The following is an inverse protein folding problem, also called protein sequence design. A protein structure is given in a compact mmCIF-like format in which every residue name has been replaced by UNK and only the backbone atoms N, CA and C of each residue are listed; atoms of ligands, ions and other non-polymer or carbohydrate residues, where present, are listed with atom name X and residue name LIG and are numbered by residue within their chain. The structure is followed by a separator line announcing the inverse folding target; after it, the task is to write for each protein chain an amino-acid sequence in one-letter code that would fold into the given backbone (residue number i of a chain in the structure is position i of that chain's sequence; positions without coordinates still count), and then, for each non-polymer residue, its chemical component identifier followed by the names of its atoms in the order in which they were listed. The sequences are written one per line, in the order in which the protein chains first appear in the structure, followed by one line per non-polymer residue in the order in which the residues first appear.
data_IF_203543863137
#
_entry.id   IF_203543863137
#
_cell.length_a   1.000
_cell.length_b   1.000
_cell.length_c   1.000
_cell.angle_alpha   90.00
_cell.angle_beta   90.00
_cell.angle_gamma   90.00
#
_symmetry.space_group_name_H-M   'P 1'
#
loop_
_entity.id
_entity.type
_entity.pdbx_description
1 polymer ?
#
# COMPACT_ATOMS: atom_id res chain seq x y z
N UNK A 1 13.63 -9.96 -0.77
CA UNK A 1 12.35 -10.88 0.48
C UNK A 1 11.30 -10.81 -0.23
N UNK A 2 11.16 -12.39 -0.22
CA UNK A 2 10.35 -13.10 -0.99
C UNK A 2 8.48 -12.79 -0.66
N UNK A 3 8.16 -11.93 -0.88
CA UNK A 3 6.01 -11.76 -0.33
C UNK A 3 5.25 -12.37 -1.65
N UNK A 4 4.89 -13.23 -1.18
CA UNK A 4 4.19 -14.07 -1.92
C UNK A 4 2.72 -13.31 -2.84
N UNK A 5 3.16 -13.44 -3.93
CA UNK A 5 1.82 -13.11 -5.03
C UNK A 5 0.09 -13.26 -4.90
N UNK A 6 -0.42 -12.29 -4.82
CA UNK A 6 -1.81 -12.29 -5.25
C UNK A 6 -1.94 -13.04 -6.57
N UNK A 7 -2.57 -13.98 -6.51
CA UNK A 7 -3.35 -14.66 -7.94
C UNK A 7 -4.29 -13.44 -8.67
N UNK A 8 -5.56 -12.54 -7.80
CA UNK A 8 -6.16 -12.13 -8.31
C UNK A 8 -5.86 -10.77 -9.02
N UNK A 9 -5.45 -9.79 -8.08
CA UNK A 9 -4.85 -8.35 -8.12
C UNK A 9 -3.27 -8.24 -8.85
N UNK A 10 -2.51 -9.23 -8.78
CA UNK A 10 -0.76 -9.26 -8.81
C UNK A 10 -0.37 -7.95 -8.17
N UNK A 11 -0.59 -7.89 -6.76
CA UNK A 11 0.03 -7.09 -6.05
C UNK A 11 0.43 -8.57 -4.48
N UNK A 12 1.71 -7.73 -4.36
CA UNK A 12 1.87 -8.12 -2.88
C UNK A 12 0.80 -8.53 -1.59
N UNK A 13 0.66 -9.80 -1.51
CA UNK A 13 -0.39 -10.60 -0.84
C UNK A 13 -0.42 -10.19 0.83
N UNK A 14 0.03 -10.00 1.20
CA UNK A 14 0.50 -8.82 2.32
C UNK A 14 -0.39 -7.41 2.55
N UNK A 15 -0.05 -6.48 1.33
CA UNK A 15 -0.54 -5.29 1.14
C UNK A 15 -1.87 -5.68 0.82
N UNK A 16 -2.58 -6.61 0.03
CA UNK A 16 -3.71 -7.17 -0.04
C UNK A 16 -4.68 -7.23 1.19
N UNK A 17 -4.13 -8.13 2.01
CA UNK A 17 -4.43 -8.51 2.81
C UNK A 17 -4.76 -7.61 4.35
N UNK A 18 -4.09 -6.71 4.14
CA UNK A 18 -3.80 -5.30 5.17
C UNK A 18 -4.64 -4.27 5.02
N UNK A 19 -5.02 -4.49 3.14
CA UNK A 19 -5.89 -3.08 2.61
C UNK A 19 -7.17 -3.55 2.71
N UNK A 20 -7.60 -4.96 2.55
CA UNK A 20 -8.74 -5.35 2.54
C UNK A 20 -9.62 -5.59 3.75
N UNK A 21 -8.79 -5.86 5.62
CA UNK A 21 -8.74 -5.48 6.53
C UNK A 21 -9.27 -4.44 6.72
N UNK A 22 -8.22 -3.50 6.42
CA UNK A 22 -8.39 -1.72 7.09
C UNK A 22 -10.06 -1.40 6.25
N UNK A 23 -10.18 -2.18 4.96
CA UNK A 23 -11.70 -1.57 3.73
C UNK A 23 -13.06 -2.27 4.48
N UNK A 24 -12.51 -2.83 5.51
CA UNK A 24 -13.87 -3.79 5.95
C UNK A 24 -13.92 -3.03 7.73
N UNK A 25 -12.60 -3.32 8.16
CA UNK A 25 -12.95 -2.55 9.70
C UNK A 25 -12.49 -1.02 9.87
N UNK A 26 -11.60 -0.76 9.13
CA UNK A 26 -10.78 0.49 9.26
C UNK A 26 -11.23 2.11 8.94
N UNK A 27 -12.48 1.91 8.13
CA UNK A 27 -12.84 3.57 7.19
C UNK A 27 -13.13 4.14 8.60
N UNK A 28 -14.04 4.11 8.94
CA UNK A 28 -14.99 4.80 10.13
C UNK A 28 -13.95 5.49 11.71
N UNK A 29 -12.36 4.63 11.49
CA UNK A 29 -11.67 5.23 12.25
C UNK A 29 -11.37 6.53 12.16
N UNK A 30 -11.75 7.25 12.53
CA UNK A 30 -10.71 8.71 12.54
C UNK A 30 -9.24 8.89 13.13
N UNK A 31 -8.38 9.34 11.76
CA UNK A 31 -7.17 9.27 11.34
C UNK A 31 -6.30 7.79 12.01
N UNK A 32 -6.65 7.04 11.17
CA UNK A 32 -6.41 5.51 11.21
C UNK A 32 -4.97 5.50 10.34
N UNK A 33 -4.84 6.33 9.61
CA UNK A 33 -3.06 6.25 8.84
C UNK A 33 -2.27 7.35 9.53
N UNK A 34 -3.26 7.75 10.57
CA UNK A 34 -2.41 9.44 11.40
C UNK A 34 -1.91 8.76 12.77
N UNK A 35 -2.66 8.04 13.03
CA UNK A 35 -2.21 7.56 14.37
C UNK A 35 -1.56 6.26 14.18
N UNK A 36 -0.44 5.90 15.14
CA UNK A 36 -0.14 4.81 15.12
C UNK A 36 -0.49 3.74 15.65
N UNK A 37 -0.31 2.40 15.86
CA UNK A 37 -0.53 1.25 16.49
C UNK A 37 0.25 0.85 17.65
N UNK A 38 -0.31 -0.11 18.26
CA UNK A 38 1.03 -0.56 19.43
C UNK A 38 2.30 -1.31 18.92
N UNK A 39 3.27 -1.38 19.06
CA UNK A 39 4.32 -2.07 18.78
C UNK A 39 4.05 -3.39 18.85
N UNK A 40 4.43 -3.93 19.66
CA UNK A 40 3.36 -5.33 20.06
C UNK A 40 2.42 -5.85 18.91
N UNK A 41 1.29 -4.94 18.75
CA UNK A 41 0.18 -5.49 17.54
C UNK A 41 1.02 -5.08 16.35
N UNK A 42 1.40 -4.73 15.77
CA UNK A 42 2.26 -4.30 14.62
C UNK A 42 3.23 -5.27 14.14
N UNK A 43 3.86 -6.13 15.49
CA UNK A 43 4.98 -6.65 15.30
C UNK A 43 4.14 -8.12 14.75
N UNK A 44 3.29 -8.61 15.28
CA UNK A 44 2.50 -9.68 15.71
C UNK A 44 1.79 -9.74 14.43
N UNK A 45 1.21 -9.02 13.47
CA UNK A 45 0.56 -8.67 11.97
C UNK A 45 1.50 -8.93 11.27
N UNK A 46 2.56 -8.41 10.99
CA UNK A 46 4.01 -8.50 10.56
C UNK A 46 4.15 -10.19 10.27
N UNK A 47 4.68 -10.02 11.34
CA UNK A 47 4.83 -11.73 11.98
C UNK A 47 4.12 -12.70 11.20
N UNK A 48 2.51 -12.67 11.45
CA UNK A 48 2.23 -13.33 11.52
C UNK A 48 1.52 -13.91 9.85
N UNK A 49 1.47 -12.41 9.03
CA UNK A 49 1.66 -12.21 7.52
C UNK A 49 3.22 -12.69 6.81
N UNK A 50 4.00 -12.92 7.70
CA UNK A 50 5.35 -13.37 6.71
C UNK A 50 4.98 -14.99 7.25
N UNK A 51 4.77 -15.37 8.46
CA UNK A 51 4.76 -16.89 8.46
C UNK A 51 3.63 -17.94 7.59
N UNK A 52 2.90 -17.17 7.84
CA UNK A 52 1.18 -17.47 6.46
C UNK A 52 0.64 -16.16 6.04
N UNK A 53 1.13 -16.05 4.79
CA UNK A 53 0.50 -15.26 4.21
C UNK A 53 -1.27 -15.12 3.78
N UNK A 54 -1.57 -16.54 4.17
CA UNK A 54 -2.95 -16.83 3.70
C UNK A 54 -3.92 -16.51 5.08
N UNK A 55 -3.26 -16.22 5.60
CA UNK A 55 -4.12 -15.70 7.77
C UNK A 55 -4.82 -15.05 7.46
N UNK A 56 -5.87 -15.50 8.33
CA UNK A 56 -7.25 -14.68 8.47
C UNK A 56 -6.88 -13.49 10.23
N UNK A 57 -6.68 -11.90 9.37
CA UNK A 57 -6.11 -11.66 10.24
C UNK A 57 -7.60 -10.60 11.36
N UNK A 58 -8.74 -11.53 10.97
CA UNK A 58 -9.25 -11.08 11.97
C UNK A 58 -9.41 -11.91 13.33
N UNK A 59 -8.74 -12.79 13.34
CA UNK A 59 -8.82 -13.74 14.44
C UNK A 59 -7.26 -13.55 15.51
N UNK A 60 -6.80 -12.47 14.44
CA UNK A 60 -5.46 -11.62 15.88
C UNK A 60 -6.41 -10.96 16.86
N UNK A 61 -7.42 -10.61 16.44
CA UNK A 61 -8.09 -9.59 17.47
C UNK A 61 -7.74 -7.99 17.38
N UNK A 62 -6.69 -7.55 16.55
CA UNK A 62 -5.64 -6.12 16.97
C UNK A 62 -6.89 -5.34 16.74
N UNK A 63 -6.31 -3.97 16.91
CA UNK A 63 -7.05 -2.45 15.67
C UNK A 63 -6.73 -2.52 14.52
N UNK A 64 -7.27 -2.21 13.62
CA UNK A 64 -6.67 -1.70 12.75
C UNK A 64 -6.00 -0.64 12.40
N UNK A 65 -5.53 0.07 13.03
CA UNK A 65 -4.26 1.18 13.39
C UNK A 65 -3.18 0.29 13.34
N UNK A 66 -3.24 -0.46 14.12
CA UNK A 66 -2.05 -1.75 14.25
C UNK A 66 -1.71 -2.41 12.17
N UNK A 67 -2.99 -2.82 11.93
CA UNK A 67 -3.19 -3.26 10.67
C UNK A 67 -2.28 -2.27 9.15
N UNK A 68 -2.65 -0.90 9.44
CA UNK A 68 -2.69 0.30 8.76
C UNK A 68 -0.84 0.57 9.42
N UNK A 69 -0.56 0.58 10.37
CA UNK A 69 0.65 0.98 10.63
C UNK A 69 1.46 -0.31 10.21
N UNK A 70 1.31 -1.50 10.14
CA UNK A 70 2.17 -2.80 9.68
C UNK A 70 1.84 -2.44 7.93
N UNK A 71 0.72 -2.18 7.36
CA UNK A 71 0.85 -1.73 5.93
C UNK A 71 1.99 -0.82 5.42
N UNK A 72 2.16 0.29 6.57
CA UNK A 72 3.00 1.34 6.57
C UNK A 72 4.69 0.63 6.36
N UNK A 73 4.71 -0.32 7.46
CA UNK A 73 6.21 -0.39 7.48
C UNK A 73 6.54 -1.01 6.79
N UNK A 74 5.38 -2.37 5.88
CA UNK A 74 5.93 -3.00 4.70
C UNK A 74 6.38 -2.36 4.03
N UNK A 75 5.45 -1.32 3.45
CA UNK A 75 6.22 -0.37 2.44
C UNK A 75 7.01 0.26 2.41
N UNK A 76 7.45 1.01 3.82
CA UNK A 76 9.06 1.22 4.00
C UNK A 76 10.14 0.55 4.14
N UNK A 77 9.67 -1.00 4.18
CA UNK A 77 11.11 -1.73 4.35
C UNK A 77 11.23 -2.85 2.61
N UNK A 78 10.66 -2.03 1.52
CA UNK A 78 10.97 -2.87 0.27
C UNK A 78 12.29 -2.25 0.21
N UNK A 79 13.16 -3.24 -0.86
CA UNK A 79 14.51 -3.01 -0.76
C UNK A 79 14.30 -1.68 -2.19
N UNK A 80 13.49 -1.36 -2.51
CA UNK A 80 13.12 -0.37 -3.82
C UNK A 80 11.84 0.30 -3.10
N UNK A 81 12.24 1.98 -2.97
CA UNK A 81 10.37 2.57 -2.74
C UNK A 81 9.58 2.21 -3.52
N UNK A 82 8.07 1.77 -3.50
CA UNK A 82 7.46 1.92 -4.43
C UNK A 82 6.93 3.09 -5.01
N UNK A 83 7.43 4.47 -4.87
CA UNK A 83 7.51 5.76 -5.40
C UNK A 83 9.21 5.72 -5.89
N UNK A 84 9.56 5.54 -6.26
CA UNK A 84 11.22 5.88 -6.86
C UNK A 84 11.52 7.55 -6.48
N UNK A 85 12.98 7.56 -6.31
CA UNK A 85 13.50 9.02 -6.05
C UNK A 85 13.05 9.68 -7.59
N UNK A 86 13.24 9.08 -8.70
CA UNK A 86 12.73 9.94 -10.19
C UNK A 86 11.57 9.61 -10.34
N UNK A 87 10.54 8.99 -10.15
CA UNK A 87 9.30 8.96 -10.07
C UNK A 87 8.70 10.12 -9.58
N UNK A 88 8.98 10.04 -8.24
CA UNK A 88 8.61 10.97 -7.77
C UNK A 88 8.89 12.67 -7.99
N UNK A 89 10.19 12.65 -8.58
CA UNK A 89 10.98 14.04 -9.41
C UNK A 89 9.99 14.11 -10.73
N UNK A 90 9.74 13.26 -11.22
CA UNK A 90 8.73 13.20 -12.66
C UNK A 90 7.25 13.69 -12.25
N UNK A 91 6.64 13.29 -11.34
CA UNK A 91 6.01 13.98 -11.03
C UNK A 91 5.35 15.11 -10.64
N UNK A 92 6.67 15.37 -9.84
CA UNK A 92 7.10 16.64 -9.34
C UNK A 92 7.23 17.78 -10.13
N UNK A 93 7.53 17.51 -11.49
CA UNK A 93 8.06 18.31 -12.10
C UNK A 93 6.79 19.02 -13.38
N UNK A 94 5.58 17.73 -12.81
CA UNK A 94 4.22 18.21 -13.91
C UNK A 94 3.34 19.14 -13.01
N UNK A 95 3.48 20.47 -14.04
CA UNK A 95 2.37 22.22 -13.68
C UNK A 95 1.04 21.24 -13.79
N UNK A 96 0.58 21.81 -12.55
CA UNK A 96 -0.87 22.18 -12.41
C UNK A 96 -1.52 22.26 -13.82
N UNK A 97 -0.78 23.17 -14.86
CA UNK A 97 -1.24 23.43 -16.57
C UNK A 97 -1.19 21.91 -17.23
N UNK A 98 0.04 20.81 -17.14
CA UNK A 98 -0.39 19.93 -18.00
C UNK A 98 -0.82 18.71 -17.26
N UNK A 99 -1.55 18.59 -16.10
CA UNK A 99 -2.35 17.88 -15.53
C UNK A 99 -4.08 18.34 -15.14
N UNK A 100 -4.50 19.59 -16.14
CA UNK A 100 -5.40 20.33 -16.63
C UNK A 100 -6.13 19.16 -17.55
N UNK A 101 -7.43 19.76 -17.88
CA UNK A 101 -8.15 18.29 -18.73
C UNK A 101 -7.82 16.93 -18.56
N UNK A 102 -7.75 16.27 -17.45
CA UNK A 102 -7.73 15.03 -17.59
C UNK A 102 -6.41 14.50 -18.74
N UNK A 103 -5.91 14.94 -18.41
CA UNK A 103 -4.34 14.90 -19.76
C UNK A 103 -3.17 14.19 -18.60
N UNK A 104 -4.12 12.73 -18.77
CA UNK A 104 -2.64 12.16 -17.25
C UNK A 104 -1.76 11.34 -18.69
N UNK A 105 -1.61 11.77 -19.68
CA UNK A 105 -0.46 11.45 -21.06
C UNK A 105 0.79 11.49 -20.32
N UNK A 106 1.49 12.67 -19.39
CA UNK A 106 2.56 13.04 -18.61
C UNK A 106 2.64 11.71 -17.30
N UNK A 107 1.19 11.56 -16.73
CA UNK A 107 1.55 10.95 -15.09
C UNK A 107 1.99 9.18 -16.01
N UNK A 108 1.20 8.74 -17.29
CA UNK A 108 0.97 7.86 -17.16
C UNK A 108 2.50 7.29 -17.80
N UNK A 109 3.40 8.14 -18.60
CA UNK A 109 4.60 8.17 -19.32
C UNK A 109 6.07 8.04 -18.47
N UNK A 110 5.27 8.48 -16.74
CA UNK A 110 6.03 8.60 -15.78
C UNK A 110 5.82 7.37 -15.57
N UNK A 111 4.83 6.46 -14.91
CA UNK A 111 4.89 5.20 -14.63
C UNK A 111 4.67 4.26 -15.63
N UNK A 112 5.18 4.48 -17.14
CA UNK A 112 5.33 3.12 -17.56
C UNK A 112 6.75 2.67 -17.71
N UNK A 113 7.80 3.89 -17.05
CA UNK A 113 8.92 2.95 -16.94
C UNK A 113 9.19 2.14 -15.31
N UNK A 114 7.98 2.32 -15.07
CA UNK A 114 7.75 0.91 -13.71
C UNK A 114 7.28 -0.15 -13.95
N UNK A 115 8.01 -0.82 -13.43
CA UNK A 115 7.63 -2.53 -13.44
C UNK A 115 6.17 -2.83 -12.82
N UNK A 116 5.32 -3.24 -13.82
CA UNK A 116 4.19 -3.82 -14.30
C UNK A 116 3.17 -4.24 -12.59
N UNK A 117 4.30 -5.00 -11.49
CA UNK A 117 3.81 -5.45 -10.82
C UNK A 117 3.75 -3.93 -9.64
N UNK A 118 4.91 -2.85 -9.58
CA UNK A 118 4.83 -2.09 -8.74
C UNK A 118 4.09 -0.98 -9.28
N UNK A 119 3.56 -1.12 -10.70
CA UNK A 119 2.05 -0.14 -10.95
C UNK A 119 1.32 -0.40 -10.35
N UNK A 120 0.57 -1.49 -10.99
CA UNK A 120 -0.42 -2.21 -9.64
C UNK A 120 -0.47 -2.23 -8.18
N UNK A 121 0.60 -2.14 -7.92
CA UNK A 121 0.48 -1.89 -5.91
C UNK A 121 0.35 -0.07 -6.04
N UNK A 122 1.11 0.45 -6.80
CA UNK A 122 0.53 1.77 -6.50
C UNK A 122 -0.84 2.14 -6.66
N UNK A 123 -1.25 1.66 -7.96
CA UNK A 123 -2.35 1.91 -8.15
C UNK A 123 -3.59 1.39 -7.65
N UNK A 124 -3.47 0.31 -6.37
CA UNK A 124 -3.86 -0.45 -5.78
C UNK A 124 -4.02 0.59 -4.54
N UNK A 125 -2.85 0.76 -3.93
CA UNK A 125 -2.77 1.44 -3.04
C UNK A 125 -3.67 2.77 -2.82
N UNK A 126 -3.38 3.42 -4.15
CA UNK A 126 -3.73 5.10 -4.17
C UNK A 126 -5.45 4.86 -4.41
N UNK A 127 -6.07 3.50 -4.96
CA UNK A 127 -7.40 3.18 -5.12
C UNK A 127 -7.66 3.22 -3.59
N UNK A 128 -7.96 2.64 -2.73
CA UNK A 128 -7.50 2.54 -1.27
C UNK A 128 -7.57 3.83 -0.34
N UNK A 129 -6.53 4.10 -0.42
CA UNK A 129 -6.81 5.48 -0.13
C UNK A 129 -7.49 7.14 -0.51
N UNK A 130 -8.37 6.49 -1.36
CA UNK A 130 -9.31 7.76 -2.06
C UNK A 130 -10.35 7.38 -1.46
N UNK A 131 -10.32 6.30 -0.89
CA UNK A 131 -11.96 5.81 -0.33
C UNK A 131 -12.88 6.16 0.81
#
# INVERSE_FOLDING_TARGET
SRCAQSNESGVPLFMEKCIQFIEEYGLAIEGLYRVSGYKNQVELVINKLIEDPSYDLRLLQVPASAVATALKDMMRKLDEPLLSLELFDECQNLTIDQLKEQNFLPLRKAFSRTSELKYRTIKFIFKHLHL
#
